data_IF_061874928068
#
_entry.id   IF_061874928068
#
_cell.length_a   1.000
_cell.length_b   1.000
_cell.length_c   1.000
_cell.angle_alpha   90.00
_cell.angle_beta   90.00
_cell.angle_gamma   90.00
#
_symmetry.space_group_name_H-M   'P 1'
#
loop_
_entity.id
_entity.type
_entity.pdbx_description
1 polymer ?
#
# COMPACT_ATOMS: atom_id res chain seq x y z
N UNK A 1 -44.42 36.52 -71.53
CA UNK A 1 -44.61 37.92 -73.02
C UNK A 1 -45.34 36.44 -73.79
N UNK A 2 -46.62 37.03 -74.29
CA UNK A 2 -47.15 36.09 -75.04
C UNK A 2 -46.23 36.56 -76.86
N UNK A 3 -46.09 35.82 -77.43
CA UNK A 3 -45.47 36.00 -78.96
C UNK A 3 -46.40 35.02 -79.65
N UNK A 4 -46.68 36.31 -80.12
CA UNK A 4 -48.08 35.98 -81.36
C UNK A 4 -47.64 36.28 -82.79
N UNK A 5 -47.53 35.03 -82.96
CA UNK A 5 -46.75 34.12 -84.32
C UNK A 5 -47.56 35.14 -85.56
N UNK A 6 -46.80 35.51 -86.48
CA UNK A 6 -47.16 36.40 -87.83
C UNK A 6 -46.39 36.08 -88.86
N UNK A 7 -47.35 35.95 -90.12
CA UNK A 7 -46.83 35.41 -91.11
C UNK A 7 -46.11 37.02 -92.02
N UNK A 8 -45.44 36.65 -92.91
CA UNK A 8 -44.90 37.99 -93.30
C UNK A 8 -45.91 38.38 -94.81
N UNK A 9 -46.25 39.56 -94.89
CA UNK A 9 -46.91 40.33 -96.30
C UNK A 9 -46.90 39.41 -97.55
N UNK A 10 -45.73 39.18 -97.98
CA UNK A 10 -45.61 38.05 -99.06
C UNK A 10 -46.35 36.20 -99.09
N UNK A 11 -46.62 36.23 -98.06
CA UNK A 11 -47.51 34.76 -97.56
C UNK A 11 -48.72 35.46 -97.84
N UNK A 12 -49.51 36.49 -97.51
CA UNK A 12 -50.90 36.89 -97.28
C UNK A 12 -50.90 37.15 -98.98
N UNK A 13 -50.25 37.48 -99.49
CA UNK A 13 -50.39 38.23 -101.15
C UNK A 13 -50.35 36.60 -101.91
N UNK A 14 -49.58 35.85 -101.71
CA UNK A 14 -49.34 34.15 -102.47
C UNK A 14 -50.53 33.39 -102.19
N UNK A 15 -50.82 32.95 -100.56
CA UNK A 15 -52.14 32.08 -100.21
C UNK A 15 -52.99 32.46 -100.60
N UNK A 16 -53.40 34.07 -100.07
CA UNK A 16 -54.48 34.40 -99.84
C UNK A 16 -54.74 34.93 -98.35
N UNK A 17 -55.92 35.41 -98.01
CA UNK A 17 -55.93 36.41 -96.58
C UNK A 17 -56.54 34.92 -95.71
N UNK A 18 -57.43 33.77 -96.26
CA UNK A 18 -58.40 32.80 -96.12
C UNK A 18 -56.84 31.85 -95.69
N UNK A 19 -55.95 31.45 -96.50
CA UNK A 19 -55.20 30.60 -96.31
C UNK A 19 -54.45 30.99 -94.94
N UNK A 20 -54.27 32.05 -95.13
CA UNK A 20 -52.63 32.63 -94.53
C UNK A 20 -53.31 32.84 -92.64
N UNK A 21 -54.23 33.51 -92.54
CA UNK A 21 -54.79 33.28 -91.65
C UNK A 21 -55.24 32.10 -90.56
N UNK A 22 -55.87 30.96 -91.59
CA UNK A 22 -56.27 29.51 -90.99
C UNK A 22 -54.51 29.05 -90.54
N UNK A 23 -53.62 29.36 -90.90
CA UNK A 23 -51.97 28.51 -90.84
C UNK A 23 -51.71 29.92 -89.50
N UNK A 24 -51.47 30.86 -89.10
CA UNK A 24 -51.68 31.64 -87.97
C UNK A 24 -52.07 31.77 -86.96
N UNK A 25 -53.45 31.17 -87.27
CA UNK A 25 -54.28 30.38 -85.95
C UNK A 25 -54.19 28.76 -85.98
N UNK A 26 -53.66 28.19 -86.73
CA UNK A 26 -53.06 26.83 -86.41
C UNK A 26 -51.65 27.18 -85.49
N UNK A 27 -51.27 27.55 -86.14
CA UNK A 27 -49.58 28.05 -85.24
C UNK A 27 -49.38 28.88 -83.88
N UNK A 28 -50.71 29.72 -83.48
CA UNK A 28 -50.94 30.05 -81.91
C UNK A 28 -51.31 29.14 -81.70
N UNK A 29 -52.47 28.64 -82.10
CA UNK A 29 -53.59 27.40 -81.16
C UNK A 29 -52.14 26.32 -80.67
N UNK A 30 -50.85 25.54 -81.62
CA UNK A 30 -50.28 24.67 -81.10
C UNK A 30 -49.33 25.36 -80.24
N UNK A 31 -48.72 27.18 -80.32
CA UNK A 31 -47.76 27.63 -79.27
C UNK A 31 -48.68 27.57 -77.81
N UNK A 32 -49.99 27.73 -78.12
CA UNK A 32 -50.47 27.62 -76.57
C UNK A 32 -50.67 26.55 -76.31
N UNK A 33 -51.13 25.24 -77.02
CA UNK A 33 -51.35 24.15 -76.65
C UNK A 33 -49.69 23.50 -75.96
N UNK A 34 -48.67 23.83 -76.51
CA UNK A 34 -47.67 23.45 -76.46
C UNK A 34 -46.71 24.32 -74.89
N UNK A 35 -47.40 25.52 -74.31
CA UNK A 35 -46.85 26.30 -73.29
C UNK A 35 -47.63 25.96 -72.30
N UNK A 36 -49.24 25.53 -72.23
CA UNK A 36 -50.20 24.33 -71.44
C UNK A 36 -49.48 23.67 -71.02
N UNK A 37 -48.60 22.59 -72.01
CA UNK A 37 -48.51 21.41 -71.86
C UNK A 37 -46.84 21.48 -71.13
N UNK A 38 -46.16 22.39 -70.92
CA UNK A 38 -45.00 23.05 -70.69
C UNK A 38 -45.18 23.52 -69.19
N UNK A 39 -46.14 23.91 -68.85
CA UNK A 39 -46.34 24.31 -67.50
C UNK A 39 -47.29 23.15 -66.58
N UNK A 40 -48.63 22.14 -67.43
CA UNK A 40 -48.82 21.37 -66.91
C UNK A 40 -47.52 20.02 -66.27
N UNK A 41 -46.59 19.91 -67.61
CA UNK A 41 -45.19 19.03 -66.79
C UNK A 41 -44.40 19.66 -65.88
N UNK A 42 -44.32 20.95 -65.89
CA UNK A 42 -43.57 21.31 -65.15
C UNK A 42 -44.39 21.48 -63.34
N UNK A 43 -45.42 21.94 -63.18
CA UNK A 43 -46.36 21.39 -62.13
C UNK A 43 -46.44 20.12 -61.36
N UNK A 44 -46.67 19.53 -62.33
CA UNK A 44 -46.26 18.06 -62.35
C UNK A 44 -44.74 17.28 -61.44
N UNK A 45 -43.68 17.96 -62.36
CA UNK A 45 -42.42 17.67 -61.92
C UNK A 45 -41.99 18.66 -60.93
N UNK A 46 -42.37 19.59 -60.17
CA UNK A 46 -42.48 20.32 -58.72
C UNK A 46 -43.41 19.38 -57.81
N UNK A 47 -44.30 19.28 -58.18
CA UNK A 47 -45.33 18.17 -56.85
C UNK A 47 -44.89 17.06 -56.95
N UNK A 48 -44.45 16.16 -57.89
CA UNK A 48 -43.34 15.33 -57.54
C UNK A 48 -42.17 15.47 -56.75
N UNK A 49 -41.54 16.42 -57.22
CA UNK A 49 -40.30 16.84 -56.40
C UNK A 49 -40.19 17.50 -54.63
N UNK A 50 -41.27 18.05 -54.46
CA UNK A 50 -41.67 18.17 -53.45
C UNK A 50 -42.47 17.21 -52.57
N UNK A 51 -42.98 16.31 -53.29
CA UNK A 51 -43.53 14.84 -52.34
C UNK A 51 -42.44 13.99 -51.62
N UNK A 52 -41.30 13.83 -52.88
CA UNK A 52 -40.09 13.17 -52.87
C UNK A 52 -39.26 14.04 -51.37
N UNK A 53 -39.26 15.25 -51.54
CA UNK A 53 -38.35 15.76 -50.63
C UNK A 53 -39.13 15.74 -48.93
N UNK A 54 -40.49 15.70 -48.97
CA UNK A 54 -41.37 15.84 -47.63
C UNK A 54 -40.90 14.17 -47.58
N UNK A 55 -40.76 13.51 -48.32
CA UNK A 55 -40.82 11.51 -48.13
C UNK A 55 -39.40 11.94 -47.31
N UNK A 56 -38.37 12.59 -47.88
CA UNK A 56 -36.82 11.84 -47.61
C UNK A 56 -36.82 13.29 -46.28
N UNK A 57 -37.32 13.77 -45.86
CA UNK A 57 -37.35 14.73 -44.71
C UNK A 57 -38.02 13.87 -43.65
N UNK A 58 -39.07 13.23 -43.77
CA UNK A 58 -39.79 12.38 -43.16
C UNK A 58 -39.03 10.75 -42.53
N UNK A 59 -38.25 10.21 -43.22
CA UNK A 59 -37.31 9.58 -43.54
C UNK A 59 -36.21 9.71 -42.47
N UNK A 60 -35.48 10.65 -42.94
CA UNK A 60 -34.61 11.26 -41.92
C UNK A 60 -35.02 11.86 -40.36
N UNK A 61 -36.27 12.13 -40.77
CA UNK A 61 -36.40 12.38 -39.32
C UNK A 61 -37.28 11.43 -37.85
N UNK A 62 -37.35 10.26 -38.66
CA UNK A 62 -37.76 8.89 -38.19
C UNK A 62 -36.01 7.95 -37.70
N UNK A 63 -35.12 8.26 -39.12
CA UNK A 63 -34.20 6.88 -38.06
C UNK A 63 -33.49 8.19 -37.48
N UNK A 64 -33.14 9.68 -37.32
CA UNK A 64 -32.57 9.89 -35.96
C UNK A 64 -32.93 9.99 -34.92
N UNK A 65 -34.28 9.87 -34.81
CA UNK A 65 -35.46 9.24 -33.91
C UNK A 65 -35.25 8.40 -33.30
N UNK A 66 -34.62 7.54 -34.40
CA UNK A 66 -34.65 5.58 -34.34
C UNK A 66 -33.56 5.64 -33.55
N UNK A 67 -32.19 6.38 -33.88
CA UNK A 67 -30.90 6.23 -33.27
C UNK A 67 -31.31 6.94 -31.90
N UNK A 68 -31.54 8.47 -31.68
CA UNK A 68 -31.63 9.25 -30.84
C UNK A 68 -32.03 7.88 -29.54
N UNK A 69 -33.25 7.41 -29.65
CA UNK A 69 -33.74 6.31 -29.04
C UNK A 69 -32.84 5.14 -28.67
N UNK A 70 -32.36 4.43 -29.61
CA UNK A 70 -31.32 3.88 -29.24
C UNK A 70 -30.15 3.82 -28.43
N UNK A 71 -29.56 4.95 -28.87
CA UNK A 71 -28.27 5.89 -27.81
C UNK A 71 -28.58 5.98 -26.59
N UNK A 72 -30.14 6.24 -25.88
CA UNK A 72 -30.80 6.43 -25.20
C UNK A 72 -30.64 5.61 -24.18
N UNK A 73 -31.47 4.58 -25.06
CA UNK A 73 -31.76 2.91 -24.20
C UNK A 73 -29.78 2.46 -23.77
N UNK A 74 -29.31 2.50 -24.54
CA UNK A 74 -27.88 2.15 -24.49
C UNK A 74 -27.48 2.85 -23.33
N UNK A 75 -27.62 4.20 -23.19
CA UNK A 75 -26.39 5.00 -22.21
C UNK A 75 -27.28 4.44 -20.72
N UNK A 76 -28.64 4.20 -20.96
CA UNK A 76 -29.87 4.00 -19.96
C UNK A 76 -29.00 2.52 -18.76
N UNK A 77 -28.79 1.79 -19.80
CA UNK A 77 -28.42 0.09 -19.19
C UNK A 77 -26.73 0.33 -18.90
N UNK A 78 -25.94 1.02 -19.36
CA UNK A 78 -24.45 0.89 -19.55
C UNK A 78 -23.57 1.65 -18.44
N UNK A 79 -24.44 2.62 -18.10
CA UNK A 79 -24.12 4.04 -16.82
C UNK A 79 -24.38 3.52 -15.36
N UNK A 80 -26.09 2.43 -15.63
CA UNK A 80 -25.98 1.93 -14.07
C UNK A 80 -25.35 0.80 -14.13
N UNK A 81 -24.79 -0.11 -15.21
CA UNK A 81 -24.28 -1.36 -14.67
C UNK A 81 -22.42 -1.43 -14.49
N UNK A 82 -22.44 -0.49 -15.07
CA UNK A 82 -20.86 0.13 -14.96
C UNK A 82 -20.69 0.57 -13.66
N UNK A 83 -21.73 1.81 -12.62
CA UNK A 83 -21.58 2.18 -11.39
C UNK A 83 -21.44 1.04 -10.59
N UNK A 84 -22.80 0.18 -10.60
CA UNK A 84 -22.98 -1.34 -9.94
C UNK A 84 -21.21 -2.07 -9.96
N UNK A 85 -21.13 -2.43 -11.02
CA UNK A 85 -19.53 -2.87 -11.07
C UNK A 85 -18.75 -2.54 -10.14
N UNK A 86 -18.07 -1.32 -10.66
CA UNK A 86 -17.34 -0.23 -9.64
C UNK A 86 -17.76 -0.42 -8.34
N UNK A 87 -18.78 -0.22 -8.34
CA UNK A 87 -19.54 -0.15 -6.57
C UNK A 87 -18.99 -1.27 -5.93
N UNK A 88 -19.46 -2.42 -6.77
CA UNK A 88 -19.17 -3.97 -6.12
C UNK A 88 -17.54 -3.89 -6.13
N UNK A 89 -16.89 -4.07 -6.89
CA UNK A 89 -15.17 -3.50 -7.19
C UNK A 89 -14.95 -3.16 -5.13
N UNK A 90 -15.57 -1.60 -5.67
CA UNK A 90 -14.85 -1.15 -4.49
C UNK A 90 -15.20 -1.68 -2.91
N UNK A 91 -16.44 -1.97 -2.88
CA UNK A 91 -16.96 -3.26 -1.40
C UNK A 91 -16.13 -4.16 -1.38
N UNK A 92 -15.71 -4.92 -2.25
CA UNK A 92 -14.85 -6.34 -2.18
C UNK A 92 -13.56 -5.60 -1.46
N UNK A 93 -12.94 -4.59 -2.27
CA UNK A 93 -11.52 -4.07 -1.86
C UNK A 93 -11.47 -3.47 -0.21
N UNK A 94 -12.83 -2.95 -0.06
CA UNK A 94 -12.74 -2.54 1.53
C UNK A 94 -12.70 -3.73 2.56
N UNK A 95 -13.54 -4.69 1.79
CA UNK A 95 -13.93 -5.98 2.75
C UNK A 95 -12.39 -7.26 2.69
N UNK A 96 -11.63 -6.91 1.94
CA UNK A 96 -10.19 -7.29 1.48
C UNK A 96 -9.09 -6.99 2.45
N UNK A 97 -9.48 -5.31 2.59
CA UNK A 97 -8.53 -4.76 3.06
C UNK A 97 -8.72 -4.70 4.45
N UNK A 98 -10.12 -4.69 5.34
CA UNK A 98 -10.90 -5.33 6.48
C UNK A 98 -10.38 -6.32 6.60
N UNK A 99 -10.21 -7.36 5.89
CA UNK A 99 -9.36 -8.55 6.27
C UNK A 99 -7.94 -8.70 6.66
N UNK A 100 -7.39 -8.18 5.71
CA UNK A 100 -5.56 -8.07 6.03
C UNK A 100 -5.78 -7.50 6.95
N UNK A 101 -6.06 -5.78 7.64
CA UNK A 101 -5.53 -5.76 8.47
C UNK A 101 -6.14 -6.24 10.01
N UNK A 102 -7.10 -7.23 10.29
CA UNK A 102 -7.12 -8.28 10.87
C UNK A 102 -6.30 -9.08 11.64
N UNK A 103 -5.90 -9.95 10.28
CA UNK A 103 -5.08 -10.38 10.33
C UNK A 103 -3.81 -10.36 10.69
N UNK A 104 -3.46 -8.74 10.15
CA UNK A 104 -1.56 -8.19 10.76
C UNK A 104 -2.20 -7.79 12.37
N UNK A 105 -2.58 -7.66 13.05
CA UNK A 105 -3.38 -6.31 14.41
C UNK A 105 -3.43 -8.41 15.07
N UNK A 106 -3.68 -9.61 14.55
CA UNK A 106 -3.80 -10.56 15.70
C UNK A 106 -2.30 -11.48 15.46
N UNK A 107 -1.76 -11.34 14.07
CA UNK A 107 -0.14 -11.75 14.32
C UNK A 107 0.98 -10.55 14.89
N UNK A 108 0.47 -9.39 15.20
CA UNK A 108 1.43 -8.57 16.10
C UNK A 108 0.92 -8.69 16.71
N UNK A 109 -0.23 -9.01 17.63
CA UNK A 109 -0.40 -9.61 19.04
C UNK A 109 -0.41 -11.10 19.50
N UNK A 110 -0.04 -11.71 18.62
CA UNK A 110 0.88 -12.89 18.52
C UNK A 110 2.34 -13.04 19.24
N UNK A 111 3.11 -11.96 18.18
CA UNK A 111 4.16 -11.77 18.43
C UNK A 111 4.60 -11.19 19.39
N UNK A 112 4.01 -10.24 19.83
CA UNK A 112 3.80 -9.50 21.43
C UNK A 112 3.89 -10.31 22.57
N UNK A 113 2.78 -11.56 22.40
CA UNK A 113 2.42 -12.53 23.44
C UNK A 113 3.54 -13.33 23.48
N UNK A 114 4.39 -13.45 22.19
CA UNK A 114 5.49 -14.59 22.54
C UNK A 114 7.00 -13.44 23.05
N UNK A 115 6.91 -12.56 22.73
CA UNK A 115 8.37 -12.21 23.34
C UNK A 115 7.98 -11.66 24.62
N UNK A 116 6.69 -11.31 25.17
CA UNK A 116 6.64 -11.43 26.47
C UNK A 116 6.93 -12.74 27.37
N UNK A 117 6.34 -13.50 26.75
CA UNK A 117 7.03 -15.33 27.27
C UNK A 117 8.33 -15.23 27.64
N UNK A 118 8.93 -15.11 25.93
CA UNK A 118 10.35 -15.15 26.18
C UNK A 118 11.18 -14.27 27.31
N UNK A 119 10.86 -13.41 27.44
CA UNK A 119 11.40 -12.39 27.94
C UNK A 119 11.08 -13.11 29.46
N UNK A 120 10.08 -13.45 29.91
CA UNK A 120 9.90 -13.87 31.04
C UNK A 120 10.37 -14.87 31.32
N UNK A 121 11.11 -15.91 30.64
CA UNK A 121 11.35 -17.26 30.84
C UNK A 121 13.08 -16.74 30.70
N UNK A 122 13.67 -15.97 29.98
CA UNK A 122 14.60 -15.41 30.38
C UNK A 122 15.04 -14.95 31.72
N UNK A 123 14.20 -13.84 31.95
CA UNK A 123 14.18 -13.43 33.66
C UNK A 123 14.50 -14.80 34.96
N UNK A 124 13.44 -15.50 34.61
CA UNK A 124 13.50 -16.26 35.70
C UNK A 124 14.22 -17.27 35.21
N UNK A 125 15.50 -17.22 34.67
CA UNK A 125 17.15 -18.07 34.21
C UNK A 125 17.83 -17.31 34.94
N UNK A 126 17.68 -15.73 34.36
CA UNK A 126 19.11 -15.08 35.12
C UNK A 126 18.85 -15.67 36.56
N UNK A 127 17.46 -14.86 37.22
CA UNK A 127 17.30 -15.01 38.51
C UNK A 127 17.90 -16.72 39.20
N UNK A 128 17.56 -17.69 38.80
CA UNK A 128 17.99 -18.71 39.10
C UNK A 128 19.73 -18.78 38.79
N UNK A 129 19.92 -18.10 37.70
CA UNK A 129 21.68 -18.24 37.63
C UNK A 129 22.32 -17.59 38.58
N UNK A 130 21.92 -16.00 39.11
CA UNK A 130 22.38 -15.22 39.88
C UNK A 130 22.34 -15.89 41.45
N UNK A 131 21.25 -16.87 41.95
CA UNK A 131 20.83 -17.30 43.16
C UNK A 131 21.88 -18.81 43.15
N UNK A 132 22.55 -19.46 42.46
CA UNK A 132 23.15 -20.34 42.15
C UNK A 132 24.47 -19.91 42.19
N UNK A 133 24.97 -18.65 41.59
CA UNK A 133 25.87 -18.26 41.82
C UNK A 133 26.77 -17.53 42.95
N UNK A 134 25.40 -16.77 43.57
CA UNK A 134 25.53 -16.58 45.13
C UNK A 134 25.56 -17.43 46.00
N UNK A 135 25.15 -18.67 45.85
CA UNK A 135 25.46 -20.12 46.66
C UNK A 135 26.89 -20.77 47.00
N UNK A 136 27.64 -20.62 45.70
CA UNK A 136 28.94 -20.88 45.56
C UNK A 136 29.68 -19.96 45.99
N UNK A 137 29.55 -18.10 45.74
CA UNK A 137 30.52 -17.26 46.38
C UNK A 137 30.39 -17.60 48.03
N UNK A 138 29.03 -18.03 48.35
CA UNK A 138 28.96 -18.32 50.31
C UNK A 138 29.95 -19.18 50.74
N UNK A 139 29.66 -20.70 49.77
CA UNK A 139 30.50 -21.66 50.19
C UNK A 139 32.45 -21.54 50.05
N UNK A 140 32.47 -20.76 48.58
CA UNK A 140 34.09 -20.07 48.57
C UNK A 140 34.30 -19.78 49.82
N UNK A 141 33.74 -18.37 50.06
CA UNK A 141 34.29 -17.96 50.68
C UNK A 141 34.36 -18.33 52.15
N UNK A 142 33.20 -19.41 52.52
CA UNK A 142 33.28 -19.89 53.88
C UNK A 142 34.31 -21.30 53.99
N UNK A 143 35.12 -21.81 52.73
CA UNK A 143 36.01 -22.61 52.87
C UNK A 143 37.38 -22.07 53.25
N UNK A 144 37.20 -20.47 52.28
CA UNK A 144 38.40 -19.76 52.39
C UNK A 144 38.53 -19.42 53.80
N UNK A 145 37.47 -18.83 54.68
CA UNK A 145 37.72 -18.41 56.41
C UNK A 145 38.08 -19.47 57.08
N UNK A 146 37.30 -20.93 56.74
CA UNK A 146 38.17 -21.76 57.72
C UNK A 146 39.48 -22.28 57.46
N UNK A 147 40.27 -22.43 55.89
CA UNK A 147 41.51 -22.37 55.84
C UNK A 147 42.24 -21.50 56.30
N UNK A 148 41.70 -19.72 56.44
CA UNK A 148 42.82 -18.81 57.25
C UNK A 148 42.84 -18.82 58.44
N UNK A 149 41.49 -19.14 59.04
CA UNK A 149 41.44 -19.33 60.69
C UNK A 149 42.39 -20.69 60.78
N UNK A 150 42.45 -21.68 60.46
CA UNK A 150 43.36 -23.04 60.57
C UNK A 150 44.76 -22.54 60.41
N UNK A 151 45.12 -21.94 59.37
CA UNK A 151 46.51 -21.45 59.02
C UNK A 151 47.20 -20.44 60.17
N UNK A 152 46.02 -19.39 60.81
CA UNK A 152 46.14 -18.89 61.99
C UNK A 152 46.41 -19.55 62.99
N UNK A 153 45.85 -20.81 63.48
CA UNK A 153 45.78 -21.33 64.36
C UNK A 153 47.57 -22.22 64.27
N UNK A 154 47.85 -22.36 62.98
CA UNK A 154 49.05 -23.27 63.36
C UNK A 154 50.42 -22.43 63.45
N UNK A 155 50.04 -20.59 62.91
CA UNK A 155 51.14 -19.86 63.59
C UNK A 155 51.48 -19.88 64.18
N UNK A 156 49.65 -19.02 65.15
CA UNK A 156 49.96 -19.37 66.52
C UNK A 156 50.63 -20.09 67.49
N UNK A 157 50.55 -21.20 66.98
CA UNK A 157 50.90 -22.41 67.70
C UNK A 157 52.82 -22.63 67.58
N UNK A 158 53.13 -22.53 66.05
CA UNK A 158 54.35 -22.29 65.60
C UNK A 158 55.24 -20.98 66.63
N UNK A 159 54.66 -20.13 66.51
CA UNK A 159 54.79 -18.62 67.70
C UNK A 159 55.37 -19.15 69.17
N UNK A 160 54.31 -19.65 70.32
CA UNK A 160 54.24 -19.74 71.11
C UNK A 160 55.38 -21.15 71.29
N UNK A 161 55.27 -21.84 70.29
CA UNK A 161 56.76 -22.82 70.32
C UNK A 161 57.76 -22.34 70.61
N UNK A 162 57.81 -21.42 69.08
CA UNK A 162 59.38 -20.55 69.31
C UNK A 162 59.72 -19.46 70.66
N UNK A 163 58.82 -19.19 71.10
CA UNK A 163 58.67 -17.52 72.24
C UNK A 163 59.11 -18.56 73.55
N UNK A 164 58.83 -20.29 73.39
CA UNK A 164 59.35 -20.87 74.38
C UNK A 164 60.49 -21.76 74.29
N UNK A 165 60.73 -21.89 73.03
CA UNK A 165 62.19 -22.53 72.96
C UNK A 165 63.13 -21.09 73.39
N UNK A 166 62.52 -19.83 72.79
CA UNK A 166 63.44 -18.75 73.41
C UNK A 166 63.87 -18.22 74.85
N UNK A 167 62.56 -18.80 75.50
CA UNK A 167 62.55 -18.21 77.11
C UNK A 167 63.51 -19.15 77.32
N UNK A 168 63.36 -20.55 77.01
CA UNK A 168 64.28 -21.68 77.84
C UNK A 168 65.70 -21.43 77.33
N UNK A 169 66.17 -20.94 76.30
CA UNK A 169 68.12 -20.66 75.90
C UNK A 169 68.04 -19.27 76.82
N UNK A 170 67.05 -18.43 76.93
CA UNK A 170 67.47 -17.30 77.90
C UNK A 170 67.72 -17.82 79.44
N UNK A 171 67.06 -18.58 79.75
CA UNK A 171 66.83 -19.38 81.04
C UNK A 171 68.33 -20.16 81.39
N UNK A 172 68.00 -21.11 80.45
CA UNK A 172 69.88 -21.68 80.58
C UNK A 172 71.00 -20.88 80.31
N UNK A 173 71.00 -19.57 79.53
CA UNK A 173 72.04 -18.71 79.63
C UNK A 173 72.11 -17.90 81.10
N UNK A 174 71.06 -17.92 81.59
CA UNK A 174 70.92 -17.16 82.72
C UNK A 174 71.84 -17.99 83.75
N UNK A 175 71.18 -19.56 83.55
CA UNK A 175 71.59 -20.30 84.49
C UNK A 175 72.99 -20.50 85.20
N UNK A 176 73.62 -20.85 83.59
CA UNK A 176 74.57 -20.94 83.43
C UNK A 176 75.44 -20.17 83.80
N UNK A 177 75.52 -19.10 84.07
CA UNK A 177 76.11 -17.47 84.28
C UNK A 177 76.10 -17.53 85.61
N UNK A 178 74.57 -18.04 86.08
CA UNK A 178 74.51 -17.59 88.29
C UNK A 178 75.13 -19.01 88.22
N UNK A 179 75.94 -20.15 87.93
CA UNK A 179 76.56 -21.20 88.52
C UNK A 179 78.21 -20.88 88.25
N UNK A 180 78.21 -20.02 87.39
CA UNK A 180 79.62 -20.22 87.08
C UNK A 180 79.89 -18.79 88.28
N UNK A 181 78.93 -17.43 88.14
CA UNK A 181 79.31 -16.80 89.30
C UNK A 181 79.45 -17.15 90.59
N UNK A 182 78.62 -18.37 91.04
CA UNK A 182 78.45 -19.11 92.48
C UNK A 182 79.85 -20.15 92.74
N UNK A 183 80.14 -20.41 91.55
CA UNK A 183 81.70 -21.48 91.73
C UNK A 183 82.76 -20.33 92.03
N UNK A 184 82.96 -19.36 91.02
CA UNK A 184 83.83 -18.08 91.26
C UNK A 184 83.72 -17.47 92.73
N UNK A 185 82.90 -17.54 93.21
CA UNK A 185 82.80 -17.28 94.47
C UNK A 185 83.34 -18.42 95.56
N UNK A 186 82.60 -19.41 95.80
CA UNK A 186 82.96 -20.62 96.22
C UNK A 186 84.48 -20.79 96.13
N UNK A 187 85.36 -20.56 95.29
CA UNK A 187 87.27 -20.83 95.02
C UNK A 187 87.28 -19.61 95.85
N UNK A 188 86.83 -18.29 96.11
CA UNK A 188 87.54 -17.23 96.41
C UNK A 188 87.12 -17.53 98.13
N UNK A 189 86.25 -18.02 98.58
CA UNK A 189 85.68 -17.68 99.52
C UNK A 189 86.69 -19.04 100.54
N UNK A 190 87.25 -20.06 99.64
CA UNK A 190 88.18 -20.65 100.09
C UNK A 190 89.73 -21.06 100.22
N UNK A 191 89.79 -19.86 99.35
CA UNK A 191 90.97 -19.30 99.13
C UNK A 191 91.68 -18.06 100.38
N UNK A 192 90.16 -17.61 100.97
CA UNK A 192 90.47 -16.58 102.34
C UNK A 192 90.73 -16.80 103.26
#
# INVERSE_FOLDING_TARGET
>A
MPVTAKLSKRFYDVLGEDIANELVDWFNAVDLTYRADLRELNELNFARFDAKLEQRLAELRAELRQEIAGLRAELLVLFPTELQETRVEVKQEIADLSTEMKEEIADLRAELKQDIADLRAELKQDIADLRTERKQDIADLRTELKQEIADLRIELKQDIAGSRADLIRWMFGFWVTTLLTLAGLMVALHRA
#
